data_IF_286088450709
#
_entry.id   IF_286088450709
#
_cell.length_a   1.000
_cell.length_b   1.000
_cell.length_c   1.000
_cell.angle_alpha   90.00
_cell.angle_beta   90.00
_cell.angle_gamma   90.00
#
_symmetry.space_group_name_H-M   'P 1'
#
loop_
_entity.id
_entity.type
_entity.pdbx_description
1 polymer ?
#
# COMPACT_ATOMS: atom_id res chain seq x y z
N UNK A 1 -14.74 8.14 -27.50
CA UNK A 1 -15.02 7.31 -25.57
C UNK A 1 -13.66 7.79 -25.29
N UNK A 2 -13.45 8.71 -24.41
CA UNK A 2 -12.19 8.92 -23.50
C UNK A 2 -11.62 7.79 -23.01
N UNK A 3 -10.70 7.48 -23.32
CA UNK A 3 -9.24 6.33 -22.47
C UNK A 3 -8.92 7.17 -21.09
N UNK A 4 -9.32 6.79 -20.12
CA UNK A 4 -9.06 7.12 -19.07
C UNK A 4 -8.09 5.71 -18.54
N UNK A 5 -7.39 5.45 -19.48
CA UNK A 5 -6.80 4.27 -18.99
C UNK A 5 -5.11 4.82 -18.23
N UNK A 6 -5.48 6.08 -17.84
CA UNK A 6 -3.86 6.51 -16.95
C UNK A 6 -4.44 6.49 -15.06
N UNK A 7 -3.70 6.42 -14.36
CA UNK A 7 -3.34 7.29 -13.21
C UNK A 7 -4.45 6.89 -11.93
N UNK A 8 -5.39 4.92 -11.78
CA UNK A 8 -5.29 4.70 -10.69
C UNK A 8 -4.18 4.24 -9.89
N UNK A 9 -3.78 5.29 -8.89
CA UNK A 9 -2.45 4.04 -8.13
C UNK A 9 -2.75 3.28 -7.65
N UNK A 10 -3.87 2.96 -7.00
CA UNK A 10 -4.81 1.77 -6.39
C UNK A 10 -4.59 0.63 -7.26
N UNK A 11 -4.86 0.71 -8.51
CA UNK A 11 -4.88 -0.32 -9.22
C UNK A 11 -3.09 -1.06 -9.61
N UNK A 12 -2.87 -0.56 -10.05
CA UNK A 12 -1.43 -0.40 -10.39
C UNK A 12 -0.87 -1.18 -8.81
N UNK A 13 -1.13 -0.92 -7.42
CA UNK A 13 -0.74 -0.90 -6.42
C UNK A 13 -1.38 -2.73 -6.35
N UNK A 14 -2.21 -2.72 -6.14
CA UNK A 14 -3.45 -4.30 -6.28
C UNK A 14 -2.70 -4.91 -7.16
N UNK A 15 -2.56 -4.64 -8.72
CA UNK A 15 -1.44 -5.24 -9.51
C UNK A 15 -0.37 -5.90 -9.03
N UNK A 16 0.14 -5.05 -8.72
CA UNK A 16 1.91 -5.56 -8.09
C UNK A 16 1.58 -6.63 -6.43
N UNK A 17 0.59 -6.10 -5.61
CA UNK A 17 0.54 -7.39 -4.85
C UNK A 17 0.19 -8.65 -5.10
N UNK A 18 -0.76 -8.55 -6.16
CA UNK A 18 -1.53 -10.02 -6.73
C UNK A 18 -0.21 -10.54 -7.64
N UNK A 19 0.79 -10.20 -8.08
CA UNK A 19 1.91 -10.65 -8.70
C UNK A 19 3.40 -11.01 -7.62
N UNK A 20 2.88 -10.07 -6.96
CA UNK A 20 3.84 -10.77 -5.82
C UNK A 20 3.25 -11.93 -4.73
N UNK A 21 2.31 -12.20 -4.70
CA UNK A 21 1.64 -12.88 -4.02
C UNK A 21 1.91 -14.42 -4.61
N UNK A 22 1.80 -14.37 -6.24
CA UNK A 22 1.48 -15.18 -6.74
C UNK A 22 3.28 -16.02 -6.99
N UNK A 23 4.17 -15.21 -7.00
CA UNK A 23 5.36 -15.21 -7.49
C UNK A 23 6.38 -15.71 -6.08
N UNK A 24 5.88 -15.26 -5.12
CA UNK A 24 6.23 -15.39 -4.06
C UNK A 24 5.66 -16.50 -3.20
N UNK A 25 4.56 -16.98 -3.44
CA UNK A 25 3.74 -17.92 -2.63
C UNK A 25 3.33 -17.49 -1.48
N UNK A 26 2.91 -15.96 -1.43
CA UNK A 26 3.05 -15.59 0.36
C UNK A 26 1.84 -14.56 0.71
N UNK A 27 1.40 -14.45 1.77
CA UNK A 27 -0.03 -13.85 2.21
C UNK A 27 -0.21 -12.59 1.32
N UNK A 28 -1.22 -11.72 1.62
CA UNK A 28 -0.98 -10.67 1.23
C UNK A 28 -0.61 -9.77 1.84
N UNK A 29 -0.66 -10.05 3.54
CA UNK A 29 0.76 -8.97 4.43
C UNK A 29 2.01 -8.82 4.10
N UNK A 30 2.04 -10.02 3.54
CA UNK A 30 3.62 -10.54 3.27
C UNK A 30 4.17 -9.97 1.97
N UNK A 31 3.35 -10.31 0.87
CA UNK A 31 3.27 -9.65 -0.21
C UNK A 31 3.85 -8.29 -0.07
N UNK A 32 2.91 -7.25 0.41
CA UNK A 32 2.09 -5.69 1.37
C UNK A 32 4.11 -5.56 1.99
N UNK A 33 5.02 -6.37 2.62
CA UNK A 33 5.48 -6.18 3.12
C UNK A 33 7.17 -5.82 1.98
N UNK A 34 7.26 -7.07 1.33
CA UNK A 34 8.06 -6.99 0.60
C UNK A 34 7.81 -6.16 -1.25
N UNK A 35 6.68 -5.35 -1.33
CA UNK A 35 6.66 -4.33 -1.93
C UNK A 35 7.16 -2.48 -1.24
N UNK A 36 6.62 -2.78 0.13
CA UNK A 36 7.38 -1.79 0.67
C UNK A 36 8.51 -1.75 0.99
N UNK A 37 9.29 -2.76 1.14
CA UNK A 37 10.55 -2.87 1.31
C UNK A 37 11.71 -2.43 0.03
N UNK A 38 11.02 -1.45 -0.74
CA UNK A 38 11.42 -1.07 -1.43
C UNK A 38 11.51 0.33 -1.54
N UNK A 39 12.37 1.11 -1.46
CA UNK A 39 11.91 2.70 -0.50
C UNK A 39 11.03 3.98 -1.56
N UNK A 40 11.60 3.54 -2.85
CA UNK A 40 10.72 4.29 -4.18
C UNK A 40 8.95 3.61 -3.80
N UNK A 41 8.94 2.45 -3.63
CA UNK A 41 7.24 1.96 -3.42
C UNK A 41 7.14 2.78 -2.26
N UNK A 42 8.06 3.00 -1.33
CA UNK A 42 7.04 3.33 0.07
C UNK A 42 7.22 5.20 0.25
N UNK A 43 7.58 5.39 -0.25
CA UNK A 43 7.37 7.27 -0.94
C UNK A 43 6.44 7.57 -1.66
N UNK A 44 6.10 6.82 -3.06
CA UNK A 44 4.74 6.07 -3.54
C UNK A 44 3.66 5.80 -2.92
N UNK A 45 3.38 4.97 -2.11
CA UNK A 45 2.35 4.83 -1.41
C UNK A 45 2.34 5.96 0.29
N UNK A 46 3.40 6.38 0.47
CA UNK A 46 3.23 7.30 0.92
C UNK A 46 2.41 8.97 0.67
N UNK A 47 3.09 9.10 -0.84
CA UNK A 47 2.58 10.32 -1.34
C UNK A 47 1.18 9.55 -1.79
N UNK A 48 0.68 8.66 -2.25
CA UNK A 48 -1.05 8.51 -2.35
C UNK A 48 -1.61 8.58 -1.38
N UNK A 49 -1.16 8.06 0.18
CA UNK A 49 -2.43 7.99 0.98
C UNK A 49 -2.50 9.47 1.41
N UNK A 50 -1.66 10.18 1.07
CA UNK A 50 -1.50 11.90 1.42
C UNK A 50 -2.10 13.19 0.69
N UNK A 51 -2.20 12.27 -0.73
CA UNK A 51 -3.21 12.66 -1.57
C UNK A 51 -4.43 12.32 -2.26
N UNK A 52 -4.66 10.91 -1.47
CA UNK A 52 -5.91 10.37 -1.52
C UNK A 52 -6.90 10.00 -1.23
N UNK A 53 -7.94 10.49 -0.83
CA UNK A 53 -8.91 9.79 0.34
C UNK A 53 -9.24 8.96 0.48
N UNK A 54 -9.09 7.54 -1.16
CA UNK A 54 -9.28 6.41 -0.64
C UNK A 54 -8.23 5.57 -0.32
N UNK A 55 -6.91 6.09 -1.08
CA UNK A 55 -5.95 4.94 -0.06
C UNK A 55 -5.55 5.36 1.06
N UNK A 56 -6.30 6.64 1.60
CA UNK A 56 -5.87 6.84 3.24
C UNK A 56 -6.80 5.87 4.07
N UNK A 57 -8.29 5.93 2.96
CA UNK A 57 -9.49 4.57 3.96
C UNK A 57 -8.67 3.12 3.85
N UNK A 58 -8.20 3.18 2.93
CA UNK A 58 -7.37 1.45 2.60
C UNK A 58 -6.46 1.23 3.82
N UNK A 59 -5.60 2.69 3.70
CA UNK A 59 -4.49 2.44 5.42
C UNK A 59 -5.16 3.00 6.43
N UNK A 60 -5.93 3.18 6.59
CA UNK A 60 -6.66 3.10 7.91
C UNK A 60 -7.55 1.42 8.13
N UNK A 61 -7.88 1.01 7.24
CA UNK A 61 -8.29 -0.32 6.96
C UNK A 61 -7.05 -1.38 7.46
N UNK A 62 -6.10 -1.01 6.78
CA UNK A 62 -4.83 -2.21 6.96
C UNK A 62 -4.40 -2.11 8.14
N UNK A 63 -4.55 -0.76 8.84
CA UNK A 63 -3.61 -0.76 10.25
C UNK A 63 -5.13 -1.50 11.18
N UNK A 64 -6.21 -1.44 10.57
CA UNK A 64 -7.57 -2.30 11.98
C UNK A 64 -7.47 -3.65 11.67
N UNK A 65 -6.98 -3.89 10.97
CA UNK A 65 -7.13 -5.53 10.46
C UNK A 65 -6.01 -6.30 10.58
N UNK A 66 -5.02 -5.58 10.87
CA UNK A 66 -3.15 -6.17 11.32
C UNK A 66 -2.77 -6.18 12.49
N UNK A 67 -3.60 -5.07 13.03
CA UNK A 67 -3.40 -4.74 14.23
C UNK A 67 -1.50 -4.34 14.78
N UNK A 68 -0.79 -5.25 15.37
CA UNK A 68 0.62 -5.40 16.28
C UNK A 68 1.10 -5.32 14.41
N UNK A 69 0.82 -6.42 13.42
CA UNK A 69 1.47 -6.49 12.41
C UNK A 69 1.31 -5.54 10.87
N UNK A 70 0.55 -4.77 11.49
CA UNK A 70 0.81 -3.76 10.51
C UNK A 70 1.94 -3.09 10.42
N UNK A 71 1.92 -2.95 8.89
CA UNK A 71 3.06 -2.28 7.87
C UNK A 71 3.05 -0.79 8.26
N UNK A 72 1.88 -0.19 8.35
CA UNK A 72 2.20 1.44 8.81
C UNK A 72 0.99 1.81 9.67
N UNK A 73 2.03 2.52 10.09
CA UNK A 73 1.16 3.29 11.30
C UNK A 73 0.56 4.79 11.28
N UNK A 74 -0.18 5.16 12.18
CA UNK A 74 -0.57 6.08 12.31
C UNK A 74 -0.17 7.62 13.08
N UNK A 75 0.65 8.19 12.51
CA UNK A 75 1.26 9.32 13.47
C UNK A 75 0.26 10.83 13.26
N UNK A 76 -0.58 10.75 14.56
CA UNK A 76 -1.66 12.30 13.96
C UNK A 76 -2.67 12.36 12.76
N UNK A 77 -2.02 13.14 12.14
CA UNK A 77 -2.62 13.37 10.07
C UNK A 77 -1.88 12.05 9.41
N UNK A 78 -0.57 12.19 9.63
CA UNK A 78 0.21 11.45 8.69
C UNK A 78 0.61 10.00 9.48
N UNK A 79 1.28 8.92 8.28
CA UNK A 79 1.23 7.63 8.36
C UNK A 79 2.65 7.16 8.09
N UNK A 80 3.40 6.47 9.04
CA UNK A 80 4.99 6.48 9.14
C UNK A 80 4.89 4.83 8.57
N UNK A 81 5.77 4.07 8.15
CA UNK A 81 5.97 2.68 7.67
C UNK A 81 6.60 2.18 8.70
N UNK A 82 6.90 0.74 8.92
CA UNK A 82 7.75 0.08 10.53
C UNK A 82 8.43 -0.80 9.67
N UNK A 83 9.04 -0.80 8.72
CA UNK A 83 9.49 -2.08 7.49
C UNK A 83 11.43 -1.77 7.08
N UNK A 84 11.61 -2.45 8.01
CA UNK A 84 13.08 -1.90 7.41
C UNK A 84 13.51 -2.07 6.20
#
# INVERSE_FOLDING_TARGET
MRRERGRDGYGRWLLLIKELRVSHRVSVLEAERIALANPHRRRWVEKQINTRQRCRKYALAHIRHNGDAALIERTGATFDFTIP
#
